data_IF_014442432395
#
_entry.id   IF_014442432395
#
_cell.length_a   1.000
_cell.length_b   1.000
_cell.length_c   1.000
_cell.angle_alpha   90.00
_cell.angle_beta   90.00
_cell.angle_gamma   90.00
#
_symmetry.space_group_name_H-M   'P 1'
#
loop_
_entity.id
_entity.type
_entity.pdbx_description
1 polymer ?
#
# COMPACT_ATOMS: atom_id res chain seq x y z
N UNK A 1 -3.76 -7.13 -7.80
CA UNK A 1 -3.80 -6.93 -6.38
C UNK A 1 -4.48 -5.27 -6.30
N UNK A 2 -6.29 -4.93 -6.48
CA UNK A 2 -6.42 -3.36 -5.89
C UNK A 2 -5.27 -3.14 -4.55
N UNK A 3 -5.43 -3.20 -4.19
CA UNK A 3 -4.91 -2.85 -2.32
C UNK A 3 -4.56 -3.93 -1.85
N UNK A 4 -3.19 -3.69 -1.14
CA UNK A 4 -2.69 -4.13 -0.13
C UNK A 4 -2.18 -3.69 1.21
N UNK A 5 -2.82 -4.33 2.40
CA UNK A 5 -2.34 -3.91 3.27
C UNK A 5 -0.89 -4.56 4.01
N UNK A 6 0.58 -3.60 3.85
CA UNK A 6 1.87 -4.13 4.35
C UNK A 6 1.73 -5.34 5.33
N UNK A 7 2.44 -5.83 5.07
CA UNK A 7 2.34 -7.46 6.71
C UNK A 7 3.51 -6.42 7.59
N UNK A 8 2.98 -6.48 8.98
CA UNK A 8 4.36 -6.16 10.12
C UNK A 8 4.57 -4.63 9.32
N UNK A 9 4.09 -3.80 9.99
CA UNK A 9 4.69 -2.42 9.50
C UNK A 9 5.55 -2.04 8.60
N UNK A 10 5.13 -3.02 7.87
CA UNK A 10 6.53 -2.70 6.22
C UNK A 10 8.28 -3.51 6.28
N UNK A 11 8.36 -4.01 7.88
CA UNK A 11 9.24 -4.70 7.68
C UNK A 11 10.00 -5.13 7.19
N UNK A 12 11.71 -5.29 6.67
CA UNK A 12 12.74 -6.30 6.07
C UNK A 12 12.14 -7.64 5.99
N UNK A 13 11.34 -7.84 6.14
CA UNK A 13 11.11 -9.36 6.21
C UNK A 13 9.64 -9.80 5.69
N UNK A 14 9.77 -9.37 4.57
CA UNK A 14 8.95 -9.50 3.12
C UNK A 14 9.29 -10.87 2.53
N UNK A 15 8.67 -10.94 2.16
CA UNK A 15 8.17 -12.24 0.75
C UNK A 15 8.47 -11.79 -0.27
N UNK A 16 9.26 -11.35 -0.86
CA UNK A 16 9.35 -10.46 -2.35
C UNK A 16 8.70 -10.98 -2.96
N UNK A 17 9.18 -12.62 -3.25
CA UNK A 17 7.96 -13.20 -4.65
C UNK A 17 6.41 -12.93 -4.62
N UNK A 18 6.11 -12.94 -3.24
CA UNK A 18 4.85 -12.40 -2.55
C UNK A 18 4.31 -11.13 -3.41
N UNK A 19 5.14 -10.35 -3.06
CA UNK A 19 5.35 -8.88 -3.29
C UNK A 19 5.28 -8.67 -4.87
N UNK A 20 6.08 -9.16 -5.56
CA UNK A 20 5.84 -9.27 -7.19
C UNK A 20 4.62 -9.95 -7.78
N UNK A 21 4.56 -11.05 -7.13
CA UNK A 21 2.92 -11.90 -7.69
C UNK A 21 1.94 -10.39 -7.33
N UNK A 22 1.30 -9.80 -6.16
CA UNK A 22 0.53 -9.87 -5.58
C UNK A 22 0.55 -8.53 -6.80
N UNK A 23 1.73 -7.42 -6.84
CA UNK A 23 1.56 -6.40 -7.57
C UNK A 23 0.13 -4.88 -7.47
N UNK A 24 0.34 -4.42 -6.36
CA UNK A 24 -0.53 -4.47 -5.77
C UNK A 24 -0.68 -2.80 -6.24
N UNK A 25 -2.19 -2.17 -6.66
CA UNK A 25 -1.87 -0.48 -6.86
C UNK A 25 -1.89 0.16 -5.95
N UNK A 26 -2.29 -0.18 -5.04
CA UNK A 26 -2.61 0.66 -3.60
C UNK A 26 -1.67 -0.29 -2.70
N UNK A 27 -0.62 0.12 -1.85
CA UNK A 27 0.31 -0.45 -1.01
C UNK A 27 -0.09 0.41 0.56
N UNK A 28 -0.63 -0.05 1.99
CA UNK A 28 -1.08 0.47 2.80
C UNK A 28 -0.23 0.22 3.98
N UNK A 29 0.13 0.81 4.46
CA UNK A 29 1.67 0.96 5.48
C UNK A 29 1.27 1.66 6.61
N UNK A 30 0.24 0.33 7.69
CA UNK A 30 0.47 1.16 9.11
C UNK A 30 1.70 1.31 10.09
N UNK A 31 1.62 2.38 10.18
CA UNK A 31 3.28 2.59 11.17
C UNK A 31 3.04 4.03 11.99
N UNK A 32 3.88 4.08 13.03
CA UNK A 32 4.16 5.57 14.13
C UNK A 32 4.59 6.40 12.99
N UNK A 33 4.15 7.17 13.67
CA UNK A 33 5.39 8.31 13.95
C UNK A 33 6.21 8.22 14.29
N UNK A 34 7.34 8.68 14.13
CA UNK A 34 8.92 8.78 15.08
C UNK A 34 9.17 6.90 15.07
N UNK A 35 8.63 5.96 14.11
CA UNK A 35 8.72 4.75 15.11
C UNK A 35 10.43 3.89 15.04
N UNK A 36 10.63 3.83 15.83
CA UNK A 36 12.07 3.21 16.58
C UNK A 36 12.49 2.30 16.24
N UNK A 37 11.42 1.08 15.69
CA UNK A 37 11.82 -0.31 15.39
C UNK A 37 12.55 -0.26 13.69
N UNK A 38 12.59 0.71 12.80
CA UNK A 38 13.41 0.84 11.67
C UNK A 38 12.15 0.45 10.65
N UNK A 39 10.62 0.42 10.69
CA UNK A 39 9.84 0.40 9.66
C UNK A 39 8.51 1.77 9.15
N UNK A 40 8.73 1.75 8.40
CA UNK A 40 8.77 0.51 6.99
C UNK A 40 10.24 0.59 6.89
N UNK A 41 10.71 -0.75 6.01
CA UNK A 41 11.84 -0.87 5.93
C UNK A 41 12.49 -0.33 4.54
N UNK A 42 13.55 0.43 3.87
CA UNK A 42 13.57 1.08 2.60
C UNK A 42 13.37 -0.20 1.17
N UNK A 43 14.13 -0.88 1.76
CA UNK A 43 13.53 -2.21 0.94
C UNK A 43 12.96 -2.65 0.78
N UNK A 44 11.71 -2.77 1.50
CA UNK A 44 10.66 -3.28 1.20
C UNK A 44 9.90 -1.78 0.15
N UNK A 45 9.75 -0.78 0.92
CA UNK A 45 9.30 0.64 -0.17
C UNK A 45 9.95 0.68 -0.98
N UNK A 46 11.12 0.08 -1.58
CA UNK A 46 11.40 -0.17 -3.10
C UNK A 46 10.88 -0.95 -3.64
N UNK A 47 10.94 -2.45 -3.29
CA UNK A 47 10.28 -3.74 -3.70
C UNK A 47 8.76 -3.03 -4.44
N UNK A 48 8.03 -2.49 -3.58
CA UNK A 48 6.97 -1.60 -3.69
C UNK A 48 6.39 -1.11 -4.93
N UNK A 49 7.49 -0.10 -4.63
CA UNK A 49 7.49 0.96 -5.61
C UNK A 49 7.96 0.26 -7.33
N UNK A 50 9.10 -0.49 -7.04
CA UNK A 50 9.43 -0.89 -8.42
C UNK A 50 8.01 -1.84 -8.84
N UNK A 51 7.26 -2.99 -8.08
CA UNK A 51 6.26 -3.45 -8.83
C UNK A 51 5.10 -1.85 -9.30
N UNK A 52 4.71 -0.95 -8.97
CA UNK A 52 4.25 0.11 -9.93
C UNK A 52 3.01 0.31 -8.59
N UNK A 53 3.16 0.25 -7.61
CA UNK A 53 2.55 0.34 -6.50
C UNK A 53 2.98 1.61 -5.99
N UNK A 54 1.44 2.50 -5.72
CA UNK A 54 1.43 4.07 -4.67
C UNK A 54 1.31 3.41 -3.65
N UNK A 55 2.24 3.68 -2.54
CA UNK A 55 2.48 3.55 -1.11
C UNK A 55 2.14 4.67 -0.45
N UNK A 56 1.28 4.41 0.88
CA UNK A 56 0.71 5.26 1.68
C UNK A 56 0.58 4.76 2.98
N UNK A 57 1.49 6.09 3.86
CA UNK A 57 1.60 5.21 4.97
C UNK A 57 0.93 5.92 6.49
N UNK A 58 0.74 5.23 7.59
CA UNK A 58 -0.12 6.22 8.26
C UNK A 58 0.40 7.20 9.31
N UNK A 59 2.00 7.53 9.48
CA UNK A 59 2.45 8.30 9.71
C UNK A 59 3.41 9.68 9.23
N UNK A 60 2.82 9.46 8.10
CA UNK A 60 2.68 10.71 6.99
C UNK A 60 1.47 11.28 6.45
N UNK A 61 0.52 10.31 6.65
CA UNK A 61 -0.83 10.18 5.68
C UNK A 61 -2.05 10.45 7.07
N UNK A 62 -1.70 9.90 7.83
CA UNK A 62 -3.15 10.01 9.42
C UNK A 62 -3.77 8.94 8.70
N UNK A 63 -4.98 8.72 9.17
CA UNK A 63 -5.68 7.73 9.27
C UNK A 63 -6.11 8.04 7.84
N UNK A 64 -5.75 6.50 6.85
CA UNK A 64 -6.06 6.41 5.54
C UNK A 64 -7.27 5.72 4.98
N UNK A 65 -8.73 6.22 4.62
CA UNK A 65 -9.50 5.41 4.19
C UNK A 65 -9.22 4.81 2.90
N UNK A 66 -9.80 3.62 1.86
CA UNK A 66 -10.22 3.50 0.85
C UNK A 66 -11.14 2.75 0.75
N UNK A 67 -12.05 4.00 -0.67
CA UNK A 67 -13.32 4.01 -0.60
C UNK A 67 -13.44 3.00 -2.56
N UNK A 68 -14.66 1.96 -2.22
CA UNK A 68 -14.41 1.17 -3.75
C UNK A 68 -16.01 1.98 -4.17
N UNK A 69 -15.48 2.64 -5.60
CA UNK A 69 -17.06 2.90 -6.04
C UNK A 69 -17.60 1.78 -7.07
N UNK A 70 -18.65 2.04 -6.90
CA UNK A 70 -19.42 1.13 -7.83
C UNK A 70 -19.82 1.98 -8.55
N UNK A 71 -19.12 2.00 -9.72
CA UNK A 71 -19.50 2.97 -10.49
C UNK A 71 -18.50 3.48 -11.85
N UNK A 72 -17.56 2.25 -12.71
CA UNK A 72 -16.51 3.35 -13.27
C UNK A 72 -17.02 1.74 -14.34
N UNK A 73 -17.27 2.64 -15.43
CA UNK A 73 -17.49 1.99 -17.28
C UNK A 73 -16.61 0.86 -17.20
N UNK A 74 -17.46 -0.20 -17.23
CA UNK A 74 -17.44 -1.94 -17.86
C UNK A 74 -16.44 -2.12 -18.47
N UNK A 75 -16.07 -0.93 -19.64
CA UNK A 75 -15.26 -1.08 -20.89
C UNK A 75 -13.72 -1.16 -20.50
N UNK A 76 -13.40 -1.03 -19.15
CA UNK A 76 -12.08 -1.03 -18.68
C UNK A 76 -11.57 -1.97 -17.61
N UNK A 77 -12.54 -2.88 -17.32
CA UNK A 77 -12.14 -3.92 -16.33
C UNK A 77 -11.46 -3.51 -14.89
N UNK A 78 -11.30 -2.17 -14.61
CA UNK A 78 -10.71 -1.95 -13.00
C UNK A 78 -11.70 -0.71 -12.13
N UNK A 79 -11.73 -1.64 -11.02
CA UNK A 79 -12.55 -0.95 -9.95
C UNK A 79 -11.45 0.97 -9.93
N UNK A 80 -12.80 1.93 -9.77
CA UNK A 80 -12.25 3.10 -8.99
C UNK A 80 -11.66 3.04 -7.84
N UNK A 81 -10.63 3.46 -7.32
CA UNK A 81 -9.77 3.61 -5.87
C UNK A 81 -9.83 4.83 -5.84
N UNK A 82 -10.58 5.31 -4.50
CA UNK A 82 -10.34 6.62 -4.15
C UNK A 82 -9.70 6.62 -2.42
N UNK A 83 -8.95 7.54 -2.68
CA UNK A 83 -7.98 7.70 -1.45
C UNK A 83 -8.22 8.86 -0.46
N UNK A 84 -9.14 8.67 0.63
CA UNK A 84 -9.28 10.07 1.73
C UNK A 84 -8.10 9.76 2.83
N UNK A 85 -8.10 11.22 3.60
CA UNK A 85 -7.27 11.51 4.45
C UNK A 85 -8.09 12.16 5.68
N UNK A 86 -8.22 11.22 6.47
CA UNK A 86 -9.10 11.92 8.23
C UNK A 86 -8.09 12.93 8.85
#
# INVERSE_FOLDING_TARGET
MDVLKVAHHGSAHQDPDLIRRAAPRLALISTGEGNTYGHPAPGTLAALRAGGATVLRTDREGAIAVLAAEGGNRAAGRKEIRVARQ
#
